data_IF_327351282678
#
_entry.id   IF_327351282678
#
_cell.length_a   1.000
_cell.length_b   1.000
_cell.length_c   1.000
_cell.angle_alpha   90.00
_cell.angle_beta   90.00
_cell.angle_gamma   90.00
#
_symmetry.space_group_name_H-M   'P 1'
#
loop_
_entity.id
_entity.type
_entity.pdbx_description
1 polymer ?
#
# COMPACT_ATOMS: atom_id res chain seq x y z
N UNK A 1 3.00 -12.24 11.25
CA UNK A 1 3.66 -11.73 10.27
C UNK A 1 3.02 -12.13 8.78
N UNK A 2 2.39 -13.12 8.32
CA UNK A 2 2.05 -12.94 7.58
C UNK A 2 0.83 -12.54 6.72
N UNK A 3 0.44 -11.75 7.06
CA UNK A 3 -1.09 -10.94 6.61
C UNK A 3 -0.09 -9.95 5.49
N UNK A 4 1.32 -9.13 5.94
CA UNK A 4 1.49 -8.64 5.00
C UNK A 4 2.29 -9.14 3.44
N UNK A 5 2.88 -10.59 4.11
CA UNK A 5 3.69 -11.18 3.05
C UNK A 5 2.05 -12.22 2.05
N UNK A 6 1.32 -12.72 2.46
CA UNK A 6 0.53 -12.78 1.60
C UNK A 6 -0.22 -11.79 1.08
N UNK A 7 -0.69 -10.40 1.35
CA UNK A 7 -1.04 -9.72 0.81
C UNK A 7 0.14 -9.39 -0.79
N UNK A 8 1.14 -9.23 -0.20
CA UNK A 8 2.29 -8.78 -1.10
C UNK A 8 2.46 -9.57 -2.50
N UNK A 9 2.14 -10.88 -1.82
CA UNK A 9 1.93 -12.44 -2.97
C UNK A 9 1.09 -12.39 -3.50
N UNK A 10 -0.56 -12.07 -3.15
CA UNK A 10 -1.59 -11.81 -3.90
C UNK A 10 -1.39 -10.53 -4.70
N UNK A 11 -1.02 -9.63 -4.44
CA UNK A 11 -1.17 -8.05 -5.46
C UNK A 11 0.09 -8.94 -6.68
N UNK A 12 1.12 -9.48 -6.49
CA UNK A 12 2.17 -9.38 -7.37
C UNK A 12 1.42 -10.70 -8.07
N UNK A 13 0.40 -11.65 -7.79
CA UNK A 13 0.10 -12.29 -8.75
C UNK A 13 -1.16 -12.17 -9.49
N UNK A 14 -2.29 -11.29 -8.62
CA UNK A 14 -3.14 -10.45 -9.65
C UNK A 14 -2.34 -9.40 -10.84
N UNK A 15 -1.43 -8.72 -10.45
CA UNK A 15 -0.74 -8.12 -11.31
C UNK A 15 0.05 -8.75 -12.31
N UNK A 16 0.69 -9.92 -12.15
CA UNK A 16 1.11 -10.80 -12.95
C UNK A 16 0.32 -12.01 -13.94
N UNK A 17 -1.35 -11.30 -13.66
CA UNK A 17 -1.73 -11.92 -14.24
C UNK A 17 -2.63 -13.50 -13.77
N UNK A 18 -1.98 -14.07 -12.96
CA UNK A 18 -1.56 -15.41 -12.20
C UNK A 18 -3.39 -15.98 -12.03
N UNK A 19 -4.27 -14.87 -12.14
CA UNK A 19 -5.76 -15.72 -11.67
C UNK A 19 -6.62 -14.54 -11.13
N UNK A 20 -7.53 -14.73 -11.10
CA UNK A 20 -8.63 -13.75 -10.18
C UNK A 20 -7.92 -13.51 -8.18
N UNK A 21 -8.32 -12.22 -7.97
CA UNK A 21 -8.20 -11.60 -6.95
C UNK A 21 -8.84 -12.55 -5.39
N UNK A 22 -10.36 -13.16 -5.60
CA UNK A 22 -10.85 -14.38 -4.96
C UNK A 22 -9.65 -15.60 -4.73
N UNK A 23 -9.24 -16.06 -6.12
CA UNK A 23 -8.76 -17.56 -6.08
C UNK A 23 -7.35 -17.38 -5.33
N UNK A 24 -6.71 -16.00 -5.42
CA UNK A 24 -5.64 -15.91 -4.82
C UNK A 24 -5.61 -15.83 -3.27
N UNK A 25 -6.74 -15.11 -2.76
CA UNK A 25 -6.66 -14.92 -1.52
C UNK A 25 -7.28 -16.19 -1.00
N UNK A 26 -8.17 -16.97 -1.66
CA UNK A 26 -8.78 -17.96 -1.12
C UNK A 26 -7.83 -19.24 -0.96
N UNK A 27 -6.81 -19.68 -1.99
CA UNK A 27 -5.68 -20.59 -2.11
C UNK A 27 -4.42 -20.39 -0.88
N UNK A 28 -4.22 -18.65 -0.26
CA UNK A 28 -3.58 -18.64 0.54
C UNK A 28 -3.77 -19.10 1.89
N UNK A 29 -4.81 -19.56 2.03
CA UNK A 29 -5.22 -20.29 3.55
C UNK A 29 -5.48 -19.44 4.56
N UNK A 30 -5.66 -18.12 4.50
CA UNK A 30 -5.29 -17.58 5.48
C UNK A 30 -6.22 -17.30 6.55
N UNK A 31 -6.26 -17.33 7.66
CA UNK A 31 -7.97 -17.06 8.30
C UNK A 31 -8.02 -16.26 8.45
N UNK A 32 -7.57 -14.73 8.07
CA UNK A 32 -8.38 -13.60 8.14
C UNK A 32 -8.88 -13.28 6.25
N UNK A 33 -9.14 -14.07 5.53
CA UNK A 33 -9.63 -14.04 4.27
C UNK A 33 -10.28 -12.82 3.77
N UNK A 34 -11.33 -11.74 4.63
CA UNK A 34 -11.58 -11.03 4.52
C UNK A 34 -11.15 -9.73 4.68
N UNK A 35 -9.98 -10.10 5.79
CA UNK A 35 -8.75 -8.99 5.91
C UNK A 35 -7.88 -8.65 4.93
N UNK A 36 -7.63 -9.58 4.66
CA UNK A 36 -6.86 -10.01 3.46
C UNK A 36 -7.68 -9.24 2.14
N UNK A 37 -8.24 -9.68 1.70
CA UNK A 37 -9.29 -8.99 0.66
C UNK A 37 -9.30 -7.68 0.25
N UNK A 38 -9.46 -7.50 2.05
CA UNK A 38 -10.17 -5.90 1.78
C UNK A 38 -8.43 -5.02 2.16
N UNK A 39 -7.64 -5.42 2.57
CA UNK A 39 -6.81 -4.98 2.61
C UNK A 39 -5.82 -5.08 0.98
N UNK A 40 -5.73 -6.12 -0.02
CA UNK A 40 -5.34 -5.85 -1.56
C UNK A 40 -5.94 -5.00 -2.30
N UNK A 41 -7.82 -4.96 -2.10
CA UNK A 41 -8.08 -4.87 -3.08
C UNK A 41 -7.99 -2.82 -2.37
N UNK A 42 -8.06 -2.26 -1.79
CA UNK A 42 -7.54 -1.03 -0.99
C UNK A 42 -5.85 -0.58 -1.63
N UNK A 43 -5.00 -1.29 -1.03
CA UNK A 43 -3.84 -1.19 -1.53
C UNK A 43 -3.62 -0.85 -3.25
N UNK A 44 -4.80 -1.89 -3.70
CA UNK A 44 -5.04 -1.74 -5.48
C UNK A 44 -5.48 -0.50 -6.17
N UNK A 45 -6.80 -0.29 -5.07
CA UNK A 45 -7.04 1.23 -5.49
C UNK A 45 -6.24 2.40 -5.01
N UNK A 46 -5.28 2.32 -4.26
CA UNK A 46 -4.38 3.17 -3.83
C UNK A 46 -3.41 3.33 -4.82
N UNK A 47 -3.04 2.19 -5.61
CA UNK A 47 -1.69 1.84 -6.53
C UNK A 47 -0.82 3.19 -6.86
N UNK A 48 -1.28 3.76 -7.82
CA UNK A 48 -1.28 5.25 -8.29
C UNK A 48 -0.33 6.20 -7.17
N UNK A 49 -0.68 6.43 -6.08
CA UNK A 49 -0.62 7.55 -4.77
C UNK A 49 0.40 6.58 -4.29
N UNK A 50 0.56 4.97 -3.73
CA UNK A 50 1.25 5.00 -2.87
C UNK A 50 2.99 4.29 -4.04
N UNK A 51 2.67 4.48 -5.23
CA UNK A 51 3.91 4.40 -6.11
C UNK A 51 4.07 5.56 -6.04
N UNK A 52 3.90 7.20 -6.75
CA UNK A 52 4.00 8.22 -6.57
C UNK A 52 4.95 8.10 -4.90
N UNK A 53 4.44 8.18 -3.46
CA UNK A 53 4.67 8.03 -2.55
C UNK A 53 6.04 7.31 -1.98
N UNK A 54 6.51 6.21 -2.54
CA UNK A 54 7.29 5.51 -2.02
C UNK A 54 8.86 6.09 -3.48
N UNK A 55 8.17 6.18 -5.22
CA UNK A 55 9.35 6.97 -5.66
C UNK A 55 9.34 8.24 -5.27
N UNK A 56 8.65 9.08 -4.42
CA UNK A 56 9.34 10.31 -3.97
C UNK A 56 10.03 10.34 -2.70
N UNK A 57 9.52 9.20 -1.73
CA UNK A 57 10.24 9.31 -0.34
C UNK A 57 11.40 8.07 -0.35
N UNK A 58 11.84 7.70 -1.71
CA UNK A 58 12.86 6.30 -1.79
C UNK A 58 13.13 5.83 -1.42
N UNK A 59 11.65 4.72 -0.76
CA UNK A 59 12.23 3.45 0.33
C UNK A 59 12.50 2.65 -0.52
N UNK A 60 12.11 2.22 -2.11
CA UNK A 60 13.44 0.89 -2.85
C UNK A 60 14.62 1.08 -3.01
N UNK A 61 15.53 2.46 -2.75
CA UNK A 61 16.45 2.85 -3.09
C UNK A 61 17.11 2.98 -1.84
N UNK A 62 16.61 3.32 -0.89
CA UNK A 62 16.83 2.70 0.66
C UNK A 62 16.80 1.20 1.36
N UNK A 63 15.85 0.85 0.96
CA UNK A 63 15.81 -0.42 0.85
C UNK A 63 15.49 -1.96 0.15
N UNK A 64 16.55 -1.63 -0.69
CA UNK A 64 17.24 -2.92 -1.68
C UNK A 64 16.74 -4.36 -1.40
N UNK A 65 16.50 -4.60 0.11
CA UNK A 65 15.82 -6.04 0.63
C UNK A 65 14.62 -6.23 0.35
N UNK A 66 13.87 -4.79 0.66
CA UNK A 66 11.94 -4.89 0.70
C UNK A 66 11.32 -5.42 -1.41
N UNK A 67 10.77 -6.20 -0.97
CA UNK A 67 10.52 -6.20 -2.71
C UNK A 67 9.29 -4.92 -2.53
N UNK A 68 8.54 -4.72 -3.71
CA UNK A 68 7.70 -3.49 -4.46
C UNK A 68 6.75 -3.56 -3.94
N UNK A 69 5.67 -4.58 -4.34
CA UNK A 69 4.36 -5.18 -3.64
C UNK A 69 4.25 -4.94 -1.98
N UNK A 70 5.94 -5.44 -1.53
CA UNK A 70 5.41 -5.38 0.21
C UNK A 70 5.58 -4.18 0.52
N UNK A 71 6.44 -2.79 -0.32
CA UNK A 71 6.24 -1.68 0.44
C UNK A 71 4.99 -1.47 0.44
N UNK A 72 4.65 -1.69 -0.68
CA UNK A 72 3.27 -0.95 -1.10
C UNK A 72 2.48 -1.23 0.16
N UNK A 73 2.07 -2.26 0.22
CA UNK A 73 1.02 -2.73 1.37
C UNK A 73 1.73 -1.89 2.82
N UNK A 74 2.59 -2.33 2.92
CA UNK A 74 2.97 -1.64 4.39
C UNK A 74 2.69 0.04 4.54
N UNK A 75 3.51 1.11 3.09
CA UNK A 75 3.00 2.01 2.60
C UNK A 75 1.08 2.48 3.17
N UNK A 76 0.62 1.79 2.61
CA UNK A 76 -0.59 1.67 2.51
C UNK A 76 -1.40 1.63 4.09
N UNK A 77 -0.94 0.29 5.10
CA UNK A 77 -0.99 0.08 6.29
C UNK A 77 -0.98 1.10 7.13
N UNK A 78 0.57 1.82 7.07
CA UNK A 78 1.12 2.83 7.57
C UNK A 78 0.25 4.37 7.78
N UNK A 79 -0.11 4.54 6.26
CA UNK A 79 -0.74 5.64 5.88
C UNK A 79 -2.46 5.98 5.76
N UNK A 80 -2.97 5.18 5.37
CA UNK A 80 -4.32 5.02 5.16
C UNK A 80 -5.27 3.94 6.18
N UNK A 81 -4.52 2.51 6.60
CA UNK A 81 -4.50 1.45 7.33
C UNK A 81 -4.82 2.26 8.83
N UNK A 82 -5.21 1.16 9.32
CA UNK A 82 -5.25 1.48 11.14
C UNK A 82 -3.86 1.67 12.09
N UNK A 83 -2.71 1.65 11.63
CA UNK A 83 -1.38 1.89 11.59
C UNK A 83 -1.26 -0.56 11.82
N UNK A 84 0.56 0.05 12.34
CA UNK A 84 0.98 -1.50 12.50
C UNK A 84 0.05 -1.84 14.11
N UNK A 85 -0.77 -1.97 14.34
CA UNK A 85 -1.64 -2.66 16.26
C UNK A 85 -0.55 -4.17 16.10
N UNK A 86 0.18 -3.59 16.30
CA UNK A 86 1.36 -5.15 16.75
C UNK A 86 2.19 -5.64 16.17
N UNK A 87 1.32 -5.92 14.69
CA UNK A 87 1.74 -6.66 13.72
C UNK A 87 2.98 -6.36 12.17
N UNK A 88 3.31 -4.83 12.96
CA UNK A 88 4.91 -4.51 12.14
C UNK A 88 5.86 -5.17 12.17
N UNK A 89 6.32 -6.08 13.46
CA UNK A 89 7.36 -6.88 13.64
C UNK A 89 9.05 -6.16 13.45
N UNK A 90 9.11 -7.10 12.26
CA UNK A 90 10.75 -6.46 11.48
C UNK A 90 11.12 -5.00 11.04
N UNK A 91 9.73 -4.73 10.63
CA UNK A 91 9.35 -3.45 9.25
C UNK A 91 9.30 -1.91 10.04
N UNK A 92 8.56 -2.53 11.30
CA UNK A 92 8.24 -1.36 12.69
C UNK A 92 9.25 -0.44 12.54
N UNK A 93 10.24 -0.86 13.03
CA UNK A 93 11.57 0.53 13.12
C UNK A 93 11.96 0.91 11.36
N UNK A 94 11.87 0.20 10.62
CA UNK A 94 11.99 0.92 9.48
C UNK A 94 11.28 1.65 8.48
N UNK A 95 9.63 1.40 8.90
CA UNK A 95 9.13 2.20 8.79
C UNK A 95 8.50 3.10 9.03
N UNK A 96 9.03 3.63 10.47
CA UNK A 96 9.03 4.67 11.16
C UNK A 96 10.34 5.34 11.36
N UNK A 97 11.08 5.26 10.99
CA UNK A 97 12.09 6.07 10.09
C UNK A 97 12.34 6.79 9.19
N UNK A 98 11.15 6.02 8.01
CA UNK A 98 10.93 6.26 6.52
C UNK A 98 9.81 7.13 7.13
N UNK A 99 8.92 6.60 7.99
CA UNK A 99 7.39 7.52 8.26
C UNK A 99 7.52 8.73 7.88
N UNK A 100 8.18 9.49 8.63
CA UNK A 100 8.12 11.24 8.54
C UNK A 100 8.43 11.16 7.40
N UNK A 101 9.02 10.45 6.27
CA UNK A 101 9.21 11.53 4.92
C UNK A 101 8.19 10.51 4.19
N UNK A 102 7.55 9.20 4.38
CA UNK A 102 6.21 8.98 3.66
C UNK A 102 5.26 9.75 4.01
N UNK A 103 4.94 10.20 5.14
CA UNK A 103 3.31 11.50 5.72
C UNK A 103 4.08 12.97 4.88
N UNK A 104 5.06 13.15 5.09
CA UNK A 104 5.90 14.26 4.50
C UNK A 104 5.40 14.34 2.71
N UNK A 105 5.89 13.46 2.62
CA UNK A 105 5.76 13.71 0.57
C UNK A 105 4.23 13.18 0.24
N UNK A 106 3.14 12.33 1.50
CA UNK A 106 2.14 12.49 0.73
C UNK A 106 1.17 13.50 1.39
N UNK A 107 1.54 14.75 2.34
CA UNK A 107 1.00 15.70 2.48
C UNK A 107 1.27 16.38 1.44
N UNK A 108 2.34 16.64 0.76
CA UNK A 108 2.65 17.11 -0.14
C UNK A 108 2.07 16.88 -1.71
N UNK A 109 1.89 15.53 -2.06
CA UNK A 109 1.12 15.25 -2.80
C UNK A 109 -0.60 15.34 -2.42
N UNK A 110 -1.20 15.54 -1.54
CA UNK A 110 -2.72 15.93 -1.42
C UNK A 110 -2.57 17.57 -1.29
N UNK A 111 -1.36 18.02 -0.97
CA UNK A 111 -1.37 19.64 -1.57
C UNK A 111 -1.63 19.76 -3.00
N UNK A 112 -0.66 19.11 -4.12
CA UNK A 112 -0.67 18.89 -5.15
C UNK A 112 -1.76 18.80 -5.52
N UNK A 113 -2.49 17.96 -5.42
CA UNK A 113 -3.73 17.49 -5.78
C UNK A 113 -4.77 18.43 -5.34
N UNK A 114 -4.62 19.68 -4.66
CA UNK A 114 -5.83 19.99 -3.93
C UNK A 114 -6.81 19.15 -2.98
N UNK A 115 -5.97 17.75 -2.48
CA UNK A 115 -6.98 17.36 -1.47
C UNK A 115 -7.01 16.84 -0.20
N UNK A 116 -7.59 17.22 0.70
CA UNK A 116 -8.17 16.95 1.97
C UNK A 116 -8.05 15.49 2.47
N UNK A 117 -8.69 14.74 1.75
CA UNK A 117 -8.71 13.42 2.27
C UNK A 117 -8.20 12.31 1.91
N UNK A 118 -8.13 11.46 2.37
CA UNK A 118 -7.53 10.55 1.34
C UNK A 118 -7.78 9.53 0.61
N UNK A 119 -9.40 9.48 0.31
CA UNK A 119 -10.55 8.79 -0.77
C UNK A 119 -10.76 10.39 -1.96
N UNK A 120 -10.46 11.59 -1.44
CA UNK A 120 -9.91 11.88 -2.51
C UNK A 120 -8.86 12.19 -3.76
N UNK A 121 -7.60 11.59 -3.04
CA UNK A 121 -6.71 11.00 -4.14
C UNK A 121 -6.96 10.08 -4.69
N UNK A 122 -7.77 9.44 -4.78
CA UNK A 122 -8.27 8.29 -5.52
C UNK A 122 -8.58 8.88 -6.75
N UNK A 123 -10.25 9.97 -6.13
CA UNK A 123 -10.95 10.58 -7.37
C UNK A 123 -10.43 11.50 -8.05
N UNK A 124 -8.73 12.19 -8.00
CA UNK A 124 -8.53 13.22 -8.52
C UNK A 124 -7.69 12.74 -9.96
N UNK A 125 -8.67 11.24 -10.58
CA UNK A 125 -7.80 10.89 -12.01
C UNK A 125 -9.13 11.21 -13.06
N UNK A 126 -10.18 11.74 -12.58
CA UNK A 126 -11.61 12.04 -13.25
C UNK A 126 -11.05 14.03 -13.31
N UNK A 127 -10.98 14.29 -13.96
CA UNK A 127 -11.41 15.19 -14.39
C UNK A 127 -11.82 14.91 -16.78
N UNK A 128 -12.98 15.26 -16.27
CA UNK A 128 -13.29 16.18 -17.45
C UNK A 128 -14.23 17.18 -17.20
N UNK A 129 -13.53 18.63 -17.27
CA UNK A 129 -14.17 19.95 -17.89
C UNK A 129 -14.64 19.61 -19.29
N UNK A 130 -15.60 20.15 -19.59
CA UNK A 130 -15.74 21.80 -18.92
C UNK A 130 -17.62 22.25 -18.33
#
# INVERSE_FOLDING_TARGET
>A
MALYAAAAAVLAGVESRQGSLKGLVYGSNFQNVKQLYALVCETQRYSTVLDAVIASAGLLRAEKKLRPHLAKVLVYELLLGRGFKGRGGRWKPLLDRHQARLKAELARLKVRRGVSQNEDLLEGGSKPGP
#
